data_IF_875092647660
#
_entry.id   IF_875092647660
#
_cell.length_a   1.000
_cell.length_b   1.000
_cell.length_c   1.000
_cell.angle_alpha   90.00
_cell.angle_beta   90.00
_cell.angle_gamma   90.00
#
_symmetry.space_group_name_H-M   'P 1'
#
loop_
_entity.id
_entity.type
_entity.pdbx_description
1 polymer ?
#
# COMPACT_ATOMS: atom_id res chain seq x y z
N UNK A 1 -20.93 -38.40 0.10
CA UNK A 1 -19.36 -37.47 1.61
C UNK A 1 -17.94 -37.30 0.07
N UNK A 2 -17.68 -38.38 -0.27
CA UNK A 2 -16.67 -37.96 -1.65
C UNK A 2 -16.49 -36.60 -2.02
N UNK A 3 -17.55 -36.29 -3.05
CA UNK A 3 -18.18 -35.44 -3.94
C UNK A 3 -17.50 -33.92 -3.57
N UNK A 4 -18.38 -33.72 -1.82
CA UNK A 4 -18.30 -32.90 -1.27
C UNK A 4 -17.14 -32.23 -0.46
N UNK A 5 -15.99 -33.61 0.22
CA UNK A 5 -15.00 -33.70 0.52
C UNK A 5 -14.06 -32.96 -0.63
N UNK A 6 -14.14 -33.41 -1.66
CA UNK A 6 -13.30 -32.63 -2.87
C UNK A 6 -13.41 -31.34 -2.99
N UNK A 7 -14.70 -30.45 -3.04
CA UNK A 7 -15.13 -29.10 -3.11
C UNK A 7 -14.84 -28.37 -2.57
N UNK A 8 -14.19 -28.61 -1.13
CA UNK A 8 -14.75 -27.84 -0.11
C UNK A 8 -12.47 -28.05 -0.03
N UNK A 9 -11.65 -28.70 -0.63
CA UNK A 9 -10.29 -28.89 -0.91
C UNK A 9 -9.97 -27.73 -1.78
N UNK A 10 -10.89 -27.72 -3.20
CA UNK A 10 -10.74 -26.95 -4.07
C UNK A 10 -10.73 -25.82 -3.24
N UNK A 11 -12.12 -25.26 -2.79
CA UNK A 11 -12.14 -23.99 -2.28
C UNK A 11 -11.49 -23.41 -1.35
N UNK A 12 -10.78 -24.31 -0.75
CA UNK A 12 -9.91 -23.90 0.87
C UNK A 12 -8.54 -23.50 -0.32
N UNK A 13 -8.14 -24.36 -0.95
CA UNK A 13 -6.70 -24.19 -1.76
C UNK A 13 -6.87 -22.65 -2.89
N UNK A 14 -7.97 -22.71 -3.14
CA UNK A 14 -8.02 -21.31 -4.15
C UNK A 14 -8.13 -20.30 -3.00
N UNK A 15 -8.71 -20.49 -2.01
CA UNK A 15 -8.57 -18.90 -0.74
C UNK A 15 -6.89 -18.72 -0.41
N UNK A 16 -6.70 -20.31 -0.05
CA UNK A 16 -4.78 -20.05 0.52
C UNK A 16 -4.43 -19.28 -0.59
N UNK A 17 -4.20 -19.88 -1.90
CA UNK A 17 -3.61 -18.80 -3.17
C UNK A 17 -4.08 -17.18 -3.21
N UNK A 18 -5.18 -17.28 -3.18
CA UNK A 18 -5.32 -15.85 -2.96
C UNK A 18 -5.47 -15.03 -2.08
N UNK A 19 -4.91 -15.16 -0.39
CA UNK A 19 -4.35 -15.33 0.19
C UNK A 19 -2.71 -14.51 0.36
N UNK A 20 -2.23 -15.59 -0.47
CA UNK A 20 -0.71 -16.07 -0.81
C UNK A 20 -0.52 -14.81 -1.56
N UNK A 21 -1.52 -14.38 -2.81
CA UNK A 21 -1.60 -13.31 -4.01
C UNK A 21 -1.67 -12.20 -3.19
N UNK A 22 -2.69 -12.17 -2.21
CA UNK A 22 -2.85 -10.73 -1.59
C UNK A 22 -1.65 -10.18 -0.48
N UNK A 23 -1.43 -10.87 0.27
CA UNK A 23 0.36 -10.63 1.15
C UNK A 23 1.12 -10.51 -0.02
N UNK A 24 1.54 -11.14 -1.16
CA UNK A 24 2.92 -10.88 -1.22
C UNK A 24 2.33 -9.49 -2.43
N UNK A 25 1.53 -8.89 -2.81
CA UNK A 25 1.44 -7.67 -3.41
C UNK A 25 0.81 -6.36 -2.35
N UNK A 26 0.00 -6.95 -1.46
CA UNK A 26 -0.07 -5.73 -0.24
C UNK A 26 1.04 -5.62 0.78
N UNK A 27 1.81 -6.56 0.81
CA UNK A 27 3.08 -5.87 2.05
C UNK A 27 4.03 -5.46 1.24
N UNK A 28 4.17 -5.73 0.47
CA UNK A 28 5.67 -4.88 -0.20
C UNK A 28 4.92 -3.81 -0.46
N UNK A 29 3.88 -3.24 -1.00
CA UNK A 29 3.37 -1.81 -1.48
C UNK A 29 3.08 -1.58 0.17
N UNK A 30 2.76 -1.83 1.14
CA UNK A 30 2.38 -1.08 2.36
C UNK A 30 3.86 -0.33 2.92
N UNK A 31 4.82 -1.70 2.86
CA UNK A 31 6.15 -1.31 3.09
C UNK A 31 7.25 0.15 2.47
N UNK A 32 6.38 -0.47 0.98
CA UNK A 32 6.81 0.86 0.24
C UNK A 32 6.24 2.25 0.96
N UNK A 33 4.93 2.32 0.99
CA UNK A 33 4.13 3.35 1.54
C UNK A 33 4.26 4.37 2.73
N UNK A 34 4.71 3.43 4.06
CA UNK A 34 5.11 3.74 5.13
C UNK A 34 6.34 5.13 5.09
N UNK A 35 7.41 4.95 4.88
CA UNK A 35 7.99 6.22 4.45
C UNK A 35 7.60 7.73 4.66
N UNK A 36 6.58 7.50 3.31
CA UNK A 36 5.61 8.49 2.69
C UNK A 36 4.48 8.71 4.05
N UNK A 37 4.10 7.78 4.70
CA UNK A 37 2.65 8.24 5.51
C UNK A 37 3.64 8.75 7.03
N UNK A 38 5.18 8.40 7.49
CA UNK A 38 5.85 9.21 8.23
C UNK A 38 6.05 10.75 7.74
N UNK A 39 6.45 10.59 6.62
CA UNK A 39 7.35 12.09 6.24
C UNK A 39 5.76 13.06 6.29
N UNK A 40 4.58 13.12 5.65
CA UNK A 40 3.34 13.42 5.42
C UNK A 40 2.91 13.97 6.69
N UNK A 41 2.84 12.46 7.82
CA UNK A 41 2.61 12.62 9.43
C UNK A 41 3.08 13.92 9.73
N UNK A 42 4.72 14.00 9.78
CA UNK A 42 5.69 15.12 9.94
C UNK A 42 5.28 16.16 9.47
N UNK A 43 5.33 16.57 8.15
CA UNK A 43 4.15 17.94 7.47
C UNK A 43 3.35 18.19 8.07
N UNK A 44 2.27 17.37 8.08
CA UNK A 44 0.56 17.59 8.52
C UNK A 44 1.18 18.75 10.26
N UNK A 45 1.68 17.87 11.15
CA UNK A 45 2.01 18.34 12.40
C UNK A 45 2.67 19.79 12.47
N UNK A 46 3.51 20.35 10.80
CA UNK A 46 3.98 21.58 10.52
C UNK A 46 2.99 22.74 10.35
N UNK A 47 1.65 21.90 9.83
CA UNK A 47 0.47 22.64 9.07
C UNK A 47 1.23 23.00 7.55
N UNK A 48 1.56 21.60 7.11
CA UNK A 48 1.73 21.73 5.46
C UNK A 48 1.43 20.83 5.01
N UNK A 49 0.69 20.58 3.68
CA UNK A 49 0.10 19.81 3.15
C UNK A 49 -1.42 18.82 3.77
N UNK A 50 -1.88 19.68 4.47
CA UNK A 50 -3.44 19.22 4.94
C UNK A 50 -3.91 18.58 4.16
N UNK A 51 -4.06 19.09 3.13
CA UNK A 51 -4.93 17.83 1.88
C UNK A 51 -4.62 16.81 1.75
N UNK A 52 -3.30 16.61 2.37
CA UNK A 52 -3.04 14.95 2.02
C UNK A 52 -3.07 14.32 3.68
N UNK A 53 -3.91 14.55 4.42
CA UNK A 53 -4.68 13.67 5.18
C UNK A 53 -5.47 12.92 5.61
N UNK A 54 -6.42 12.92 4.47
CA UNK A 54 -7.07 12.11 3.90
C UNK A 54 -7.32 11.66 2.18
N UNK A 55 -6.32 10.90 2.18
CA UNK A 55 -5.95 10.20 0.83
C UNK A 55 -6.67 9.00 0.84
N UNK A 56 -6.79 8.80 -0.79
CA UNK A 56 -7.13 7.21 -0.79
C UNK A 56 -5.78 6.04 -1.05
N UNK A 57 -5.54 5.27 -0.47
CA UNK A 57 -4.46 4.23 -0.60
C UNK A 57 -3.83 4.24 -1.74
N UNK A 58 -4.17 4.75 -3.43
CA UNK A 58 -3.77 4.39 -4.25
C UNK A 58 -3.02 6.07 -4.51
N UNK A 59 -3.48 7.11 -4.05
CA UNK A 59 -3.47 8.47 -4.32
C UNK A 59 -2.22 8.24 -2.87
N UNK A 60 -2.21 7.94 -2.05
CA UNK A 60 -0.75 7.95 -1.15
C UNK A 60 0.13 6.67 -1.98
N UNK A 61 -0.05 5.95 -2.30
CA UNK A 61 1.04 5.36 -3.60
C UNK A 61 1.64 6.27 -4.53
N UNK A 62 1.20 6.75 -4.84
CA UNK A 62 1.36 7.59 -6.55
C UNK A 62 1.98 8.41 -5.38
N UNK A 63 1.93 8.95 -4.97
CA UNK A 63 2.62 10.57 -4.17
C UNK A 63 3.70 9.63 -3.22
N UNK A 64 3.75 8.71 -2.63
CA UNK A 64 4.94 8.39 -2.01
C UNK A 64 6.14 8.02 -3.22
N UNK A 65 5.21 7.76 -4.55
CA UNK A 65 6.66 7.31 -5.67
C UNK A 65 6.75 9.01 -6.29
N UNK A 66 6.38 10.07 -6.26
CA UNK A 66 6.60 11.49 -6.53
C UNK A 66 7.92 12.16 -5.14
N UNK A 67 7.30 11.83 -4.10
CA UNK A 67 8.07 11.73 -2.56
C UNK A 67 9.41 11.07 -2.82
N UNK A 68 9.71 10.10 -3.28
CA UNK A 68 11.04 9.08 -3.51
C UNK A 68 11.38 9.82 -4.67
N UNK A 69 10.89 9.97 -5.86
CA UNK A 69 11.34 10.57 -6.82
C UNK A 69 12.41 11.86 -6.94
N UNK A 70 11.67 13.01 -5.74
CA UNK A 70 11.76 14.00 -5.70
C UNK A 70 12.92 13.85 -4.59
N UNK A 71 13.08 13.06 -4.01
CA UNK A 71 14.34 12.87 -2.83
C UNK A 71 15.56 12.19 -3.15
N UNK A 72 15.45 11.41 -4.49
CA UNK A 72 16.39 10.85 -5.10
C UNK A 72 17.25 12.02 -6.43
N UNK A 73 16.38 13.09 -6.46
CA UNK A 73 16.62 14.55 -7.31
C UNK A 73 17.18 15.48 -6.52
N UNK A 74 16.70 15.01 -5.43
CA UNK A 74 16.91 16.08 -3.90
C UNK A 74 16.32 17.76 -4.63
N UNK A 75 15.06 17.38 -4.92
CA UNK A 75 14.18 19.01 -5.27
C UNK A 75 13.00 18.64 -3.97
N UNK A 76 12.34 19.71 -4.02
CA UNK A 76 10.82 19.56 -3.34
C UNK A 76 9.99 18.70 -3.58
N UNK A 77 9.01 18.04 -3.39
CA UNK A 77 8.11 17.13 -3.50
C UNK A 77 7.40 18.12 -4.51
N UNK A 78 7.06 17.76 -5.81
CA UNK A 78 5.24 18.65 -6.16
C UNK A 78 4.53 17.37 -6.09
N UNK A 79 3.27 18.09 -5.65
CA UNK A 79 2.11 16.68 -5.37
C UNK A 79 0.92 17.27 -6.28
#
# INVERSE_FOLDING_TARGET
>A
MVFFSFMLKILVFALCVGVGLAVLVFVPLTLYVIPYALWIGAQNTRGRHLDKKKESVFRAARNATKLYSAWIHRREPTF
#
